data_IF_404601264033
#
_entry.id   IF_404601264033
#
_cell.length_a   1.000
_cell.length_b   1.000
_cell.length_c   1.000
_cell.angle_alpha   90.00
_cell.angle_beta   90.00
_cell.angle_gamma   90.00
#
_symmetry.space_group_name_H-M   'P 1'
#
loop_
_entity.id
_entity.type
_entity.pdbx_description
1 polymer ?
#
# COMPACT_ATOMS: atom_id res chain seq x y z
N UNK A 1 -44.69 -6.97 -102.81
CA UNK A 1 -45.22 -7.93 -101.92
C UNK A 1 -43.67 -7.93 -100.43
N UNK A 2 -44.08 -8.86 -99.19
CA UNK A 2 -43.34 -8.60 -98.36
C UNK A 2 -42.27 -9.36 -98.64
N UNK A 3 -41.27 -8.80 -97.58
CA UNK A 3 -40.08 -9.44 -96.98
C UNK A 3 -38.87 -8.91 -96.71
N UNK A 4 -38.61 -7.58 -96.03
CA UNK A 4 -37.41 -7.47 -95.37
C UNK A 4 -37.19 -7.85 -93.86
N UNK A 5 -36.04 -9.04 -93.60
CA UNK A 5 -35.91 -9.35 -92.21
C UNK A 5 -35.67 -8.57 -91.04
N UNK A 6 -36.60 -8.50 -90.16
CA UNK A 6 -35.92 -7.84 -88.83
C UNK A 6 -34.54 -9.23 -87.93
N UNK A 7 -33.59 -8.95 -88.76
CA UNK A 7 -32.59 -9.72 -87.70
C UNK A 7 -31.59 -9.16 -87.35
N UNK A 8 -31.66 -8.32 -85.70
CA UNK A 8 -30.84 -7.17 -85.20
C UNK A 8 -30.76 -7.05 -83.94
N UNK A 9 -31.71 -7.60 -83.61
CA UNK A 9 -32.49 -7.36 -81.99
C UNK A 9 -31.47 -8.43 -80.98
N UNK A 10 -32.04 -9.87 -81.44
CA UNK A 10 -31.81 -10.72 -80.08
C UNK A 10 -30.56 -11.22 -79.84
N UNK A 11 -29.12 -10.77 -81.08
CA UNK A 11 -27.57 -10.89 -80.51
C UNK A 11 -27.14 -10.15 -79.64
N UNK A 12 -27.41 -8.61 -79.50
CA UNK A 12 -27.15 -7.29 -79.07
C UNK A 12 -27.97 -7.53 -77.48
N UNK A 13 -29.07 -8.26 -77.43
CA UNK A 13 -29.44 -8.50 -75.80
C UNK A 13 -28.63 -9.72 -75.44
N UNK A 14 -28.88 -10.52 -76.23
CA UNK A 14 -27.72 -11.73 -75.55
C UNK A 14 -26.76 -11.44 -75.39
N UNK A 15 -25.68 -10.95 -75.75
CA UNK A 15 -24.46 -10.08 -75.55
C UNK A 15 -24.52 -9.30 -74.06
N UNK A 16 -25.32 -8.46 -74.14
CA UNK A 16 -25.30 -7.13 -73.02
C UNK A 16 -25.72 -8.41 -71.53
N UNK A 17 -26.79 -9.07 -71.98
CA UNK A 17 -26.99 -10.04 -70.44
C UNK A 17 -26.24 -10.71 -70.34
N UNK A 18 -25.29 -11.42 -71.43
CA UNK A 18 -23.99 -12.31 -70.31
C UNK A 18 -23.11 -11.92 -69.94
N UNK A 19 -22.64 -10.09 -70.27
CA UNK A 19 -22.21 -8.98 -69.81
C UNK A 19 -22.80 -9.19 -68.51
N UNK A 20 -23.22 -8.37 -68.09
CA UNK A 20 -24.40 -8.16 -67.00
C UNK A 20 -24.52 -9.77 -65.73
N UNK A 21 -24.44 -10.71 -66.14
CA UNK A 21 -24.55 -11.76 -65.59
C UNK A 21 -22.68 -11.98 -65.35
N UNK A 22 -21.89 -11.79 -65.85
CA UNK A 22 -20.28 -12.35 -66.09
C UNK A 22 -20.04 -11.17 -64.68
N UNK A 23 -20.35 -9.58 -64.88
CA UNK A 23 -20.29 -8.26 -63.63
C UNK A 23 -20.94 -8.93 -62.44
N UNK A 24 -22.28 -9.30 -62.99
CA UNK A 24 -23.08 -9.70 -61.05
C UNK A 24 -22.42 -10.92 -60.49
N UNK A 25 -21.49 -11.41 -61.13
CA UNK A 25 -21.24 -12.80 -60.72
C UNK A 25 -19.88 -12.58 -60.16
N UNK A 26 -18.99 -11.37 -61.07
CA UNK A 26 -17.43 -11.28 -60.07
C UNK A 26 -17.93 -9.77 -58.93
N UNK A 27 -18.95 -9.41 -58.72
CA UNK A 27 -18.78 -8.46 -57.70
C UNK A 27 -19.86 -9.54 -56.70
N UNK A 28 -20.15 -10.31 -56.62
CA UNK A 28 -20.41 -11.67 -55.64
C UNK A 28 -19.52 -12.19 -54.77
N UNK A 29 -18.41 -12.16 -54.92
CA UNK A 29 -17.08 -13.27 -55.02
C UNK A 29 -16.32 -12.41 -53.82
N UNK A 30 -16.83 -11.51 -53.29
CA UNK A 30 -15.66 -10.76 -52.38
C UNK A 30 -16.74 -10.56 -50.51
N UNK A 31 -17.07 -11.97 -50.22
CA UNK A 31 -16.95 -12.05 -48.87
C UNK A 31 -15.97 -12.23 -48.28
N UNK A 32 -15.40 -11.05 -47.74
CA UNK A 32 -14.14 -11.01 -46.69
C UNK A 32 -14.29 -12.17 -45.75
N UNK A 33 -13.67 -13.12 -45.72
CA UNK A 33 -13.40 -14.15 -44.56
C UNK A 33 -12.98 -13.22 -43.68
N UNK A 34 -13.57 -12.13 -42.93
CA UNK A 34 -13.47 -11.75 -41.33
C UNK A 34 -13.03 -12.89 -40.64
N UNK A 35 -12.08 -13.20 -40.02
CA UNK A 35 -11.47 -14.61 -39.16
C UNK A 35 -11.73 -13.89 -38.05
N UNK A 36 -13.20 -14.24 -37.91
CA UNK A 36 -13.94 -14.08 -36.26
C UNK A 36 -13.31 -15.23 -34.86
N UNK A 37 -12.05 -13.63 -35.04
CA UNK A 37 -11.35 -14.84 -33.61
C UNK A 37 -12.41 -14.59 -32.61
N UNK A 38 -12.97 -15.79 -32.46
CA UNK A 38 -13.54 -15.55 -30.82
C UNK A 38 -13.12 -16.29 -30.14
N UNK A 39 -12.79 -15.56 -29.12
CA UNK A 39 -11.67 -16.76 -28.26
C UNK A 39 -12.67 -17.07 -26.72
N UNK A 40 -11.93 -18.52 -27.19
CA UNK A 40 -13.25 -19.50 -26.50
C UNK A 40 -11.86 -19.27 -24.88
N UNK A 41 -12.61 -19.53 -23.89
CA UNK A 41 -12.17 -20.16 -22.65
C UNK A 41 -13.00 -21.42 -21.50
N UNK A 42 -12.62 -21.80 -20.80
CA UNK A 42 -13.38 -22.59 -19.99
C UNK A 42 -14.03 -21.95 -19.07
N UNK A 43 -15.05 -21.97 -18.52
CA UNK A 43 -15.51 -21.70 -16.72
C UNK A 43 -14.51 -21.81 -16.10
N UNK A 44 -13.92 -21.00 -15.14
CA UNK A 44 -12.71 -20.69 -14.01
C UNK A 44 -11.50 -20.04 -14.72
N UNK A 45 -11.20 -20.28 -15.83
CA UNK A 45 -9.98 -20.22 -16.82
C UNK A 45 -9.75 -18.98 -17.25
N UNK A 46 -8.94 -18.38 -16.85
CA UNK A 46 -7.97 -16.48 -17.61
C UNK A 46 -7.65 -16.55 -18.84
N UNK A 47 -8.34 -15.99 -19.78
CA UNK A 47 -7.86 -15.67 -20.94
C UNK A 47 -7.85 -14.36 -21.36
N UNK A 48 -6.72 -14.51 -22.09
CA UNK A 48 -6.15 -12.94 -22.66
C UNK A 48 -6.03 -12.58 -24.06
N UNK A 49 -6.80 -11.20 -24.47
CA UNK A 49 -6.58 -10.21 -25.52
C UNK A 49 -6.16 -9.49 -25.57
N UNK A 50 -4.69 -9.78 -26.80
CA UNK A 50 -3.56 -8.90 -26.60
C UNK A 50 -4.14 -7.90 -27.99
N UNK A 51 -3.68 -6.63 -27.97
CA UNK A 51 -3.61 -5.69 -29.20
C UNK A 51 -4.69 -5.58 -29.54
N UNK A 52 -6.03 -5.44 -28.52
CA UNK A 52 -7.32 -4.60 -28.71
C UNK A 52 -7.07 -3.15 -28.86
N UNK A 53 -7.72 -2.92 -30.06
CA UNK A 53 -7.30 -1.48 -30.09
C UNK A 53 -9.23 -0.85 -30.35
N UNK A 54 -9.25 0.00 -29.45
CA UNK A 54 -10.51 0.58 -29.63
C UNK A 54 -10.48 2.08 -29.83
N UNK A 55 -11.76 2.72 -30.29
CA UNK A 55 -11.86 4.09 -30.56
C UNK A 55 -12.55 4.92 -29.09
N UNK A 56 -12.12 6.33 -29.16
CA UNK A 56 -12.66 7.07 -28.33
C UNK A 56 -11.33 7.53 -26.98
N UNK A 57 -12.12 7.94 -25.97
CA UNK A 57 -11.18 8.14 -24.78
C UNK A 57 -10.91 6.96 -23.97
N UNK A 58 -10.10 7.23 -23.02
CA UNK A 58 -9.63 5.66 -22.38
C UNK A 58 -10.80 5.40 -21.73
N UNK A 59 -10.52 4.06 -22.04
CA UNK A 59 -11.89 2.87 -21.08
C UNK A 59 -11.28 2.51 -19.39
N UNK A 60 -12.22 2.01 -18.88
CA UNK A 60 -11.96 1.56 -18.03
C UNK A 60 -13.06 0.31 -17.11
N UNK A 61 -12.09 -0.63 -16.67
CA UNK A 61 -13.80 -1.55 -16.37
C UNK A 61 -14.67 -1.04 -15.35
N UNK A 62 -15.88 -1.12 -15.73
CA UNK A 62 -17.02 -1.14 -14.52
C UNK A 62 -16.92 -1.61 -13.65
N UNK A 63 -17.39 -0.96 -12.10
CA UNK A 63 -17.76 -1.67 -11.33
C UNK A 63 -18.27 -3.01 -11.17
N UNK A 64 -17.08 -4.23 -10.66
CA UNK A 64 -17.63 -5.65 -10.52
C UNK A 64 -18.42 -5.49 -9.52
N UNK A 65 -19.69 -6.41 -9.00
CA UNK A 65 -20.60 -7.34 -8.53
C UNK A 65 -20.58 -8.80 -8.65
N UNK A 66 -20.71 -9.54 -7.85
CA UNK A 66 -20.76 -11.22 -7.03
C UNK A 66 -21.39 -11.50 -8.25
N UNK A 67 -22.33 -11.21 -8.98
CA UNK A 67 -23.21 -11.71 -10.01
C UNK A 67 -23.04 -11.62 -11.10
N UNK A 68 -22.13 -11.47 -11.68
CA UNK A 68 -21.41 -10.69 -12.80
C UNK A 68 -20.72 -12.07 -13.80
N UNK A 69 -21.41 -12.63 -14.47
CA UNK A 69 -21.07 -13.43 -15.12
C UNK A 69 -19.10 -13.40 -15.64
N UNK A 70 -18.91 -12.24 -16.12
CA UNK A 70 -17.18 -12.45 -16.38
C UNK A 70 -16.64 -11.37 -15.01
N UNK A 71 -15.14 -11.64 -15.07
CA UNK A 71 -14.67 -10.86 -14.31
C UNK A 71 -13.47 -10.16 -15.39
N UNK A 72 -13.25 -8.86 -15.86
CA UNK A 72 -12.49 -8.27 -16.88
C UNK A 72 -11.41 -7.40 -16.11
N UNK A 73 -10.53 -7.57 -16.73
CA UNK A 73 -9.14 -6.56 -16.27
C UNK A 73 -8.71 -5.88 -17.74
N UNK A 74 -8.20 -4.83 -17.56
CA UNK A 74 -7.09 -3.97 -18.33
C UNK A 74 -6.08 -4.12 -17.43
N UNK A 75 -5.09 -5.23 -18.61
CA UNK A 75 -3.59 -5.44 -18.16
C UNK A 75 -2.74 -4.36 -18.45
N UNK A 76 -2.93 -3.49 -19.58
CA UNK A 76 -2.32 -2.45 -20.38
C UNK A 76 -2.95 -1.90 -20.98
N UNK A 77 -2.62 -0.19 -21.34
CA UNK A 77 -3.46 0.78 -21.89
C UNK A 77 -2.14 1.29 -22.68
N UNK A 78 -1.99 1.80 -24.04
CA UNK A 78 -0.85 2.36 -24.69
C UNK A 78 -1.97 3.21 -26.04
N UNK A 79 -1.62 4.41 -25.57
CA UNK A 79 -1.91 5.49 -27.41
C UNK A 79 -1.69 4.69 -28.21
N UNK A 80 -2.65 4.83 -29.12
CA UNK A 80 -3.02 4.59 -30.47
C UNK A 80 -3.88 5.92 -31.27
N UNK A 81 -3.03 6.78 -31.52
CA UNK A 81 -3.36 8.05 -32.30
C UNK A 81 -3.83 9.13 -31.28
N UNK A 82 -4.83 9.94 -31.56
CA UNK A 82 -5.36 11.03 -31.38
C UNK A 82 -6.69 10.65 -30.32
N UNK A 83 -7.40 9.73 -30.64
CA UNK A 83 -8.41 9.52 -30.17
C UNK A 83 -8.96 7.37 -29.83
N UNK A 84 -7.89 7.07 -30.17
CA UNK A 84 -7.72 5.34 -29.96
C UNK A 84 -6.56 5.21 -29.05
N UNK A 85 -7.03 3.83 -28.82
CA UNK A 85 -5.92 3.36 -27.38
C UNK A 85 -5.99 2.13 -27.80
N UNK A 86 -5.03 1.21 -27.25
CA UNK A 86 -4.65 -0.40 -27.79
C UNK A 86 -4.39 -1.00 -26.62
N UNK A 87 -4.99 -1.55 -25.69
CA UNK A 87 -5.49 -2.69 -24.56
C UNK A 87 -5.03 -4.24 -24.35
N UNK A 88 -4.57 -3.91 -23.53
CA UNK A 88 -4.27 -5.39 -23.61
C UNK A 88 -5.30 -6.22 -22.40
N UNK A 89 -6.56 -7.42 -22.73
CA UNK A 89 -7.57 -7.10 -21.59
C UNK A 89 -6.92 -8.72 -21.57
N UNK A 90 -7.22 -8.81 -20.09
CA UNK A 90 -7.95 -10.65 -19.88
C UNK A 90 -8.91 -10.32 -18.78
N UNK A 91 -9.60 -11.87 -19.04
CA UNK A 91 -10.91 -12.15 -18.47
C UNK A 91 -11.19 -13.00 -17.91
N UNK A 92 -11.73 -14.02 -17.22
CA UNK A 92 -12.49 -14.59 -16.61
C UNK A 92 -13.79 -15.22 -16.63
N UNK A 93 -14.17 -15.78 -17.37
CA UNK A 93 -15.48 -16.65 -17.45
C UNK A 93 -15.90 -17.24 -16.22
N UNK A 94 -16.96 -16.88 -15.63
CA UNK A 94 -17.61 -17.61 -14.57
C UNK A 94 -19.15 -18.11 -15.05
N UNK A 95 -19.60 -17.79 -15.55
CA UNK A 95 -20.94 -18.56 -16.08
C UNK A 95 -20.52 -18.90 -17.47
N UNK A 96 -20.98 -20.10 -18.24
CA UNK A 96 -21.08 -20.63 -20.14
C UNK A 96 -21.75 -19.80 -20.34
N UNK A 97 -21.47 -19.42 -21.20
CA UNK A 97 -22.03 -18.70 -22.39
C UNK A 97 -21.90 -17.86 -23.29
N UNK A 98 -22.10 -17.05 -24.35
CA UNK A 98 -21.63 -16.02 -25.21
C UNK A 98 -21.83 -14.30 -24.60
N UNK A 99 -20.30 -13.88 -24.58
CA UNK A 99 -20.31 -12.63 -23.49
C UNK A 99 -19.90 -11.69 -24.88
N UNK A 100 -20.67 -9.81 -24.66
CA UNK A 100 -19.56 -8.99 -25.35
C UNK A 100 -18.44 -8.07 -24.49
N UNK A 101 -17.00 -8.28 -24.31
CA UNK A 101 -16.47 -7.58 -23.56
C UNK A 101 -16.43 -6.35 -23.00
N UNK A 102 -16.98 -5.69 -24.26
CA UNK A 102 -17.35 -4.28 -24.19
C UNK A 102 -18.62 -4.44 -23.00
N UNK A 103 -19.44 -4.95 -22.57
CA UNK A 103 -20.53 -4.31 -21.86
C UNK A 103 -20.17 -3.95 -20.81
N UNK A 104 -18.38 -4.89 -19.79
CA UNK A 104 -18.17 -4.69 -18.77
C UNK A 104 -17.01 -3.48 -18.47
N UNK A 105 -17.16 -2.33 -19.67
CA UNK A 105 -15.77 -1.48 -20.00
C UNK A 105 -17.26 0.05 -20.17
N UNK A 106 -16.20 0.99 -19.66
CA UNK A 106 -16.64 2.51 -19.49
C UNK A 106 -15.96 3.08 -20.03
N UNK A 107 -16.50 4.17 -20.48
CA UNK A 107 -15.45 5.25 -20.19
C UNK A 107 -14.73 5.93 -19.37
N UNK A 108 -13.31 6.40 -19.00
CA UNK A 108 -13.25 6.99 -17.59
C UNK A 108 -13.09 8.41 -17.66
N UNK A 109 -14.19 9.10 -18.73
CA UNK A 109 -14.58 10.62 -18.39
C UNK A 109 -16.14 10.46 -18.17
N UNK A 110 -16.34 9.20 -18.06
CA UNK A 110 -18.31 9.41 -18.22
C UNK A 110 -18.79 9.39 -19.07
N UNK A 111 -18.26 9.67 -20.34
CA UNK A 111 -18.68 9.81 -21.56
C UNK A 111 -19.89 8.61 -22.05
N UNK A 112 -20.51 8.87 -22.97
CA UNK A 112 -21.37 8.06 -23.65
C UNK A 112 -20.12 6.99 -24.09
N UNK A 113 -20.36 5.42 -24.33
CA UNK A 113 -19.62 4.88 -24.68
C UNK A 113 -19.23 4.42 -26.22
N UNK A 114 -20.61 5.00 -26.93
CA UNK A 114 -20.76 4.97 -28.67
C UNK A 114 -20.79 4.08 -28.85
N UNK A 115 -20.36 4.21 -30.29
CA UNK A 115 -19.94 2.86 -31.50
C UNK A 115 -18.77 2.73 -31.30
N UNK A 116 -18.45 1.71 -30.39
CA UNK A 116 -17.05 0.53 -29.80
C UNK A 116 -17.34 -0.46 -30.86
N UNK A 117 -16.12 -1.45 -31.16
CA UNK A 117 -16.08 -2.31 -32.02
C UNK A 117 -16.44 -3.58 -31.12
N UNK A 118 -17.36 -4.38 -30.85
CA UNK A 118 -18.11 -5.96 -30.24
C UNK A 118 -16.76 -6.57 -30.38
N UNK A 119 -16.32 -7.24 -29.33
CA UNK A 119 -15.30 -8.12 -28.79
C UNK A 119 -15.89 -9.41 -27.96
N UNK A 120 -16.33 -10.30 -29.10
CA UNK A 120 -17.51 -11.42 -28.49
C UNK A 120 -16.40 -12.12 -28.02
N UNK A 121 -16.64 -12.89 -26.57
CA UNK A 121 -15.91 -14.34 -26.02
C UNK A 121 -17.13 -15.01 -25.86
N UNK A 122 -16.38 -16.69 -26.00
CA UNK A 122 -17.04 -17.86 -25.45
C UNK A 122 -16.92 -18.62 -24.16
N UNK A 123 -17.41 -18.37 -23.26
CA UNK A 123 -17.16 -19.55 -22.07
C UNK A 123 -17.55 -20.84 -21.97
N UNK A 124 -17.28 -21.74 -22.07
CA UNK A 124 -17.51 -22.91 -22.21
C UNK A 124 -17.24 -23.59 -20.89
N UNK A 125 -18.44 -24.72 -20.84
CA UNK A 125 -18.35 -25.86 -19.55
C UNK A 125 -17.63 -26.98 -19.84
N UNK A 126 -16.31 -27.56 -19.59
CA UNK A 126 -15.78 -28.81 -19.38
C UNK A 126 -16.56 -29.73 -18.77
N UNK A 127 -17.64 -29.36 -17.95
CA UNK A 127 -18.00 -30.13 -17.15
C UNK A 127 -19.38 -30.84 -18.24
N UNK A 128 -19.42 -31.89 -17.93
CA UNK A 128 -20.97 -32.42 -18.68
C UNK A 128 -22.31 -31.76 -17.98
N UNK A 129 -23.08 -32.16 -18.92
CA UNK A 129 -24.68 -31.44 -18.61
C UNK A 129 -25.09 -31.72 -17.80
N UNK A 130 -25.08 -33.09 -17.32
CA UNK A 130 -25.61 -33.59 -16.80
C UNK A 130 -25.38 -33.85 -14.95
N UNK A 131 -24.55 -32.74 -14.82
CA UNK A 131 -23.80 -32.40 -13.37
C UNK A 131 -24.41 -31.69 -13.04
N UNK A 132 -25.58 -32.10 -11.61
CA UNK A 132 -26.19 -31.10 -10.60
C UNK A 132 -25.43 -30.05 -9.95
N UNK A 133 -25.56 -28.56 -10.12
CA UNK A 133 -25.10 -27.50 -9.44
C UNK A 133 -24.81 -28.05 -7.86
N UNK A 134 -23.76 -27.33 -7.24
CA UNK A 134 -23.45 -27.93 -5.63
C UNK A 134 -24.93 -26.62 -5.07
N UNK A 135 -25.41 -27.76 -4.03
CA UNK A 135 -26.66 -27.15 -3.64
C UNK A 135 -26.31 -25.92 -2.65
N UNK A 136 -26.81 -24.34 -2.79
CA UNK A 136 -26.15 -23.02 -2.66
C UNK A 136 -26.11 -23.69 -0.80
N UNK A 137 -25.31 -23.66 -0.40
CA UNK A 137 -25.25 -23.59 1.50
C UNK A 137 -26.48 -22.78 1.98
N UNK A 138 -27.47 -23.54 2.90
CA UNK A 138 -28.18 -23.56 3.76
C UNK A 138 -27.72 -22.53 4.70
N UNK A 139 -28.81 -21.32 4.76
CA UNK A 139 -28.36 -20.39 5.55
C UNK A 139 -28.88 -20.88 7.09
N UNK A 140 -27.62 -21.69 7.72
CA UNK A 140 -27.88 -22.29 8.98
C UNK A 140 -27.54 -20.97 10.11
N UNK A 141 -28.88 -20.75 10.90
CA UNK A 141 -28.85 -19.77 12.11
C UNK A 141 -27.64 -20.26 13.01
N UNK A 142 -26.65 -19.21 12.87
CA UNK A 142 -25.22 -19.47 14.05
C UNK A 142 -25.62 -19.53 14.92
N UNK A 143 -25.44 -20.67 15.72
CA UNK A 143 -25.88 -20.84 17.29
C UNK A 143 -25.34 -19.92 17.99
N UNK A 144 -25.95 -19.14 19.06
CA UNK A 144 -25.82 -18.04 19.57
C UNK A 144 -24.93 -18.20 20.79
N UNK A 145 -23.35 -18.54 20.93
CA UNK A 145 -22.65 -19.26 22.11
C UNK A 145 -22.91 -17.92 23.07
N UNK A 146 -23.92 -17.46 23.80
CA UNK A 146 -23.85 -16.73 24.73
C UNK A 146 -23.03 -17.04 25.59
N UNK A 147 -22.13 -15.74 25.88
CA UNK A 147 -21.33 -15.87 26.98
C UNK A 147 -19.75 -15.01 26.88
N UNK A 148 -19.90 -14.74 25.82
CA UNK A 148 -18.17 -13.95 25.18
C UNK A 148 -18.97 -12.53 26.28
N UNK A 149 -19.89 -11.98 25.97
CA UNK A 149 -20.83 -10.79 26.13
C UNK A 149 -20.38 -10.70 27.70
N UNK A 150 -20.89 -11.90 28.56
CA UNK A 150 -20.67 -11.67 30.15
C UNK A 150 -19.39 -11.32 30.37
N UNK A 151 -18.40 -11.98 29.81
CA UNK A 151 -17.23 -12.13 30.11
C UNK A 151 -16.41 -10.95 30.04
N UNK A 152 -16.31 -10.55 28.93
CA UNK A 152 -16.27 -8.89 28.42
C UNK A 152 -16.32 -7.94 29.30
N UNK A 153 -17.74 -7.94 29.77
CA UNK A 153 -18.35 -6.75 30.60
C UNK A 153 -17.90 -7.01 32.19
N UNK A 154 -17.47 -8.28 32.50
CA UNK A 154 -16.81 -8.66 33.60
C UNK A 154 -15.31 -8.04 33.48
N UNK A 155 -14.67 -8.52 32.96
CA UNK A 155 -13.24 -8.06 32.65
C UNK A 155 -13.38 -6.34 32.67
N UNK A 156 -14.09 -5.90 31.96
CA UNK A 156 -14.03 -4.13 31.31
C UNK A 156 -15.01 -3.75 33.01
N UNK A 157 -15.14 -4.43 34.03
CA UNK A 157 -15.64 -3.51 35.13
C UNK A 157 -14.78 -3.63 35.84
N UNK A 158 -13.83 -5.34 36.18
CA UNK A 158 -12.50 -5.23 36.95
C UNK A 158 -11.25 -4.59 36.33
N UNK A 159 -11.10 -3.85 35.34
CA UNK A 159 -10.18 -3.25 34.53
C UNK A 159 -10.90 -1.58 35.14
N UNK A 160 -12.05 -1.09 34.76
CA UNK A 160 -12.15 0.37 35.20
C UNK A 160 -12.36 0.30 37.21
N UNK A 161 -12.41 -0.63 37.82
CA UNK A 161 -12.06 -0.55 38.99
C UNK A 161 -10.54 -0.38 39.70
N UNK A 162 -9.80 -1.38 38.52
CA UNK A 162 -8.24 -1.28 38.62
C UNK A 162 -8.06 -0.16 38.68
N UNK A 163 -8.33 0.90 37.62
CA UNK A 163 -7.68 2.44 37.35
C UNK A 163 -8.30 3.01 38.63
N UNK A 164 -9.50 3.20 38.99
CA UNK A 164 -9.98 3.88 39.76
C UNK A 164 -9.08 3.58 41.33
N UNK A 165 -8.97 2.25 41.68
CA UNK A 165 -7.88 1.88 42.67
C UNK A 165 -6.97 3.14 42.52
N UNK A 166 -6.12 2.91 41.25
CA UNK A 166 -4.79 3.44 41.19
C UNK A 166 -4.76 4.86 41.26
N UNK A 167 -6.29 5.54 40.84
CA UNK A 167 -6.13 7.14 40.94
C UNK A 167 -6.16 7.53 42.02
N UNK A 168 -7.09 6.93 43.19
CA UNK A 168 -7.56 7.30 44.84
C UNK A 168 -6.18 6.85 45.38
N UNK A 169 -5.34 5.83 45.23
CA UNK A 169 -3.89 5.48 45.74
C UNK A 169 -3.15 6.85 45.19
N UNK A 170 -2.70 6.88 44.17
CA UNK A 170 -1.64 8.16 43.65
C UNK A 170 -2.34 9.03 44.26
N UNK A 171 -3.80 9.55 44.68
CA UNK A 171 -3.91 10.74 45.11
C UNK A 171 -3.83 10.66 46.62
N UNK A 172 -3.88 9.66 47.64
CA UNK A 172 -3.45 9.53 48.46
C UNK A 172 -1.92 9.34 48.97
N UNK A 173 -1.32 8.97 48.04
CA UNK A 173 0.18 9.04 47.91
C UNK A 173 0.91 10.29 48.02
N UNK A 174 0.26 11.17 47.02
CA UNK A 174 0.78 12.85 46.55
C UNK A 174 0.63 13.59 48.11
N UNK A 175 -0.10 13.48 48.54
CA UNK A 175 -0.60 13.87 50.26
C UNK A 175 0.06 13.84 51.05
N UNK A 176 0.86 12.37 51.20
CA UNK A 176 1.88 11.59 52.28
C UNK A 176 3.33 12.26 51.70
N UNK A 177 3.62 12.43 50.08
CA UNK A 177 4.65 12.30 49.99
C UNK A 177 5.62 14.07 49.82
N UNK A 178 4.19 14.53 50.16
CA UNK A 178 4.50 16.23 50.33
C UNK A 178 4.94 16.65 51.71
N UNK A 179 5.18 15.41 52.77
CA UNK A 179 5.61 15.38 53.69
C UNK A 179 7.53 15.40 53.65
N UNK A 180 7.68 14.40 53.06
CA UNK A 180 8.39 13.65 52.54
C UNK A 180 9.62 14.25 51.35
N UNK A 181 10.00 15.40 51.27
CA UNK A 181 10.95 16.23 50.44
C UNK A 181 12.33 16.08 50.43
N UNK A 182 12.90 14.70 50.35
CA UNK A 182 14.43 14.99 50.04
C UNK A 182 14.41 15.77 48.04
N UNK A 183 15.48 16.49 47.78
CA UNK A 183 15.09 16.97 46.54
C UNK A 183 15.03 16.26 45.49
N UNK A 184 14.52 16.32 44.64
CA UNK A 184 14.84 14.93 43.47
C UNK A 184 15.88 14.82 42.93
N UNK A 185 16.39 13.51 43.27
CA UNK A 185 17.86 13.22 42.28
C UNK A 185 18.04 13.64 41.08
N UNK A 186 18.80 15.16 41.26
CA UNK A 186 19.07 15.58 40.02
C UNK A 186 19.65 15.04 38.71
N UNK A 187 19.53 15.13 37.20
CA UNK A 187 20.11 14.58 36.51
C UNK A 187 21.58 14.14 36.32
N UNK A 188 22.46 14.80 36.92
CA UNK A 188 24.05 14.53 37.04
C UNK A 188 23.87 13.70 38.09
N UNK A 189 23.02 13.79 39.14
CA UNK A 189 23.42 12.50 39.99
C UNK A 189 22.84 11.17 40.04
N UNK A 190 22.14 11.08 38.71
CA UNK A 190 21.76 9.50 37.38
C UNK A 190 22.87 9.56 36.92
N UNK A 191 24.11 10.75 35.80
CA UNK A 191 25.22 10.29 35.27
C UNK A 191 26.20 10.15 35.52
N UNK A 192 26.26 10.26 36.69
CA UNK A 192 27.88 9.87 37.09
C UNK A 192 27.83 8.57 37.84
N UNK A 193 27.23 7.76 38.37
CA UNK A 193 27.15 5.91 38.22
C UNK A 193 27.11 5.72 37.08
N UNK A 194 26.65 6.14 35.80
CA UNK A 194 26.59 4.85 34.32
C UNK A 194 27.95 5.58 34.12
N UNK A 195 28.27 6.98 34.12
CA UNK A 195 29.82 7.30 33.63
C UNK A 195 30.44 6.13 33.98
N UNK A 196 30.63 6.34 35.47
CA UNK A 196 31.96 5.74 35.93
C UNK A 196 31.58 3.55 35.98
N UNK A 197 30.78 3.05 35.68
CA UNK A 197 30.21 2.05 34.75
C UNK A 197 30.69 2.06 33.78
N UNK A 198 30.44 2.79 32.85
CA UNK A 198 31.28 2.94 31.22
C UNK A 198 32.50 3.17 31.04
N UNK A 199 33.28 3.60 31.89
CA UNK A 199 34.63 3.63 32.03
C UNK A 199 35.04 2.40 32.75
N UNK A 200 34.34 1.95 33.91
CA UNK A 200 35.09 0.45 33.88
C UNK A 200 34.54 -0.73 33.03
N UNK A 201 33.89 -0.61 31.96
CA UNK A 201 33.94 -1.34 30.67
C UNK A 201 32.68 -2.47 31.04
N UNK A 202 31.65 -2.17 32.15
CA UNK A 202 30.74 -2.81 32.83
C UNK A 202 29.21 -2.86 31.99
N UNK A 203 29.33 -2.01 31.28
CA UNK A 203 27.93 -1.89 30.67
C UNK A 203 27.72 -2.42 29.28
N UNK A 204 26.19 -2.71 29.96
CA UNK A 204 25.36 -3.68 28.32
C UNK A 204 24.99 -2.52 27.48
N UNK A 205 25.18 -3.50 26.10
CA UNK A 205 24.75 -2.17 25.16
C UNK A 205 23.24 -1.36 25.56
N UNK A 206 22.57 -1.89 26.00
CA UNK A 206 21.21 -1.21 26.62
C UNK A 206 21.49 -0.46 27.50
N UNK A 207 22.40 -0.39 28.25
CA UNK A 207 23.17 0.41 29.66
C UNK A 207 23.69 2.04 28.56
N UNK A 208 24.52 1.12 27.32
CA UNK A 208 25.35 2.00 26.65
C UNK A 208 24.52 3.52 26.08
N UNK A 209 23.16 2.59 25.67
CA UNK A 209 22.02 3.46 24.49
C UNK A 209 21.21 4.60 26.09
N UNK A 210 21.05 4.04 27.30
CA UNK A 210 20.47 5.43 28.08
C UNK A 210 21.37 6.14 28.52
N UNK A 211 22.32 5.92 28.56
CA UNK A 211 23.58 7.00 29.01
C UNK A 211 23.32 7.87 28.30
N UNK A 212 23.65 7.31 26.83
CA UNK A 212 23.16 8.23 25.32
C UNK A 212 22.47 9.02 25.70
N UNK A 213 20.87 8.64 25.73
CA UNK A 213 20.25 9.04 26.08
C UNK A 213 20.24 10.26 27.13
N UNK A 214 20.82 9.91 28.46
CA UNK A 214 20.73 11.20 29.40
C UNK A 214 21.97 11.89 28.64
N UNK A 215 23.01 11.82 28.52
CA UNK A 215 24.13 12.88 27.77
C UNK A 215 23.18 13.93 26.58
N UNK A 216 22.32 13.42 26.09
CA UNK A 216 21.61 14.12 24.57
C UNK A 216 20.77 15.45 25.86
N UNK A 217 19.97 14.87 26.75
CA UNK A 217 18.92 14.96 27.78
C UNK A 217 19.85 16.37 28.74
N UNK A 218 20.69 16.13 29.30
CA UNK A 218 21.65 17.09 29.36
C UNK A 218 22.07 18.10 28.89
N UNK A 219 22.12 18.15 27.53
CA UNK A 219 22.91 19.01 26.16
C UNK A 219 21.87 19.81 26.16
N UNK A 220 20.13 19.07 25.96
CA UNK A 220 19.22 19.89 25.66
C UNK A 220 18.97 20.99 26.50
N UNK A 221 19.23 20.33 28.20
CA UNK A 221 18.97 21.29 29.04
C UNK A 221 19.97 22.46 29.27
N UNK A 222 21.28 21.98 29.36
CA UNK A 222 22.19 23.14 28.93
C UNK A 222 21.74 24.35 27.89
N UNK A 223 22.09 23.73 26.80
CA UNK A 223 21.76 24.84 25.83
C UNK A 223 20.58 25.63 25.29
N UNK A 224 19.78 25.15 26.39
CA UNK A 224 17.90 25.31 26.55
C UNK A 224 17.42 25.01 25.48
N UNK A 225 17.84 24.08 24.83
CA UNK A 225 16.69 23.27 23.54
C UNK A 225 15.55 22.62 23.93
N UNK A 226 15.03 23.04 25.17
CA UNK A 226 13.49 22.23 25.62
C UNK A 226 12.30 22.64 24.87
N UNK A 227 12.28 23.32 24.28
CA UNK A 227 11.19 24.76 23.29
C UNK A 227 11.36 24.05 21.75
N UNK A 228 12.78 23.56 21.40
CA UNK A 228 13.06 23.33 19.59
C UNK A 228 12.75 22.00 19.71
N UNK A 229 12.31 21.56 18.06
CA UNK A 229 11.84 20.57 17.53
C UNK A 229 12.84 19.90 18.02
N UNK A 230 12.60 17.92 17.80
CA UNK A 230 13.75 16.86 17.65
C UNK A 230 14.12 17.08 16.74
N UNK A 231 13.86 16.86 15.51
CA UNK A 231 14.67 17.52 14.43
C UNK A 231 15.80 18.21 14.49
N UNK A 232 15.45 19.50 14.99
CA UNK A 232 16.28 20.48 14.45
C UNK A 232 17.49 20.51 16.21
N UNK A 233 17.33 19.48 17.60
CA UNK A 233 17.67 19.16 18.66
C UNK A 233 19.02 18.76 17.89
N UNK A 234 19.05 17.54 16.95
CA UNK A 234 19.66 16.59 17.08
C UNK A 234 20.73 17.24 16.01
N UNK A 235 20.25 18.07 15.07
CA UNK A 235 21.25 19.03 14.20
C UNK A 235 21.82 20.15 14.97
N UNK A 236 21.22 20.33 15.59
CA UNK A 236 22.03 21.87 16.44
C UNK A 236 23.40 21.18 17.25
N UNK A 237 22.84 19.67 17.74
CA UNK A 237 24.05 18.88 19.21
C UNK A 237 25.13 18.53 18.21
N UNK A 238 24.72 18.35 17.09
CA UNK A 238 25.62 17.58 16.10
C UNK A 238 27.14 18.93 16.13
N UNK A 239 26.39 20.15 15.87
CA UNK A 239 26.95 20.98 15.03
C UNK A 239 27.98 21.82 16.30
N UNK A 240 27.51 21.54 17.85
CA UNK A 240 28.03 21.79 18.57
C UNK A 240 29.59 21.53 18.83
N UNK A 241 30.77 22.22 19.37
CA UNK A 241 31.72 22.49 19.34
C UNK A 241 32.27 21.07 20.16
N UNK A 242 31.22 20.96 21.44
CA UNK A 242 32.31 20.38 22.52
C UNK A 242 31.42 18.97 22.72
N UNK A 243 29.87 19.37 22.54
CA UNK A 243 28.67 17.95 22.07
C UNK A 243 28.86 17.01 20.97
N UNK A 244 28.83 17.50 20.00
CA UNK A 244 28.96 16.93 18.37
C UNK A 244 29.85 16.00 18.34
N UNK A 245 30.80 16.01 18.69
CA UNK A 245 32.30 15.26 18.67
C UNK A 245 31.90 14.11 19.78
N UNK A 246 31.64 14.15 21.12
CA UNK A 246 31.28 13.41 21.68
C UNK A 246 30.18 12.15 21.57
N UNK A 247 29.28 12.78 21.41
CA UNK A 247 27.68 12.41 20.81
C UNK A 247 27.78 11.18 19.69
N UNK A 248 28.65 11.79 18.20
CA UNK A 248 29.08 11.31 17.38
C UNK A 248 30.23 9.97 17.40
N UNK A 249 31.14 10.01 18.44
CA UNK A 249 32.22 8.91 19.14
C UNK A 249 31.07 8.06 19.37
N UNK A 250 30.11 8.54 20.45
CA UNK A 250 29.19 7.26 21.19
C UNK A 250 28.03 6.47 20.24
N UNK A 251 27.76 7.23 19.29
CA UNK A 251 27.61 6.93 18.33
C UNK A 251 27.88 5.81 17.65
N UNK A 252 29.12 6.21 16.92
CA UNK A 252 29.93 5.25 16.32
C UNK A 252 30.25 3.78 16.92
N UNK A 253 30.31 4.03 18.75
CA UNK A 253 30.42 2.85 19.03
C UNK A 253 29.52 2.02 19.37
N UNK A 254 27.98 2.56 19.26
CA UNK A 254 27.29 1.73 19.23
C UNK A 254 26.77 0.99 18.46
N UNK A 255 27.01 1.66 17.45
CA UNK A 255 26.74 1.00 16.15
C UNK A 255 27.67 0.14 15.26
N UNK A 256 28.53 -0.06 15.91
CA UNK A 256 29.89 -0.90 14.99
C UNK A 256 29.39 -2.52 14.84
N UNK A 257 29.06 -3.11 13.80
CA UNK A 257 28.51 -4.31 13.69
C UNK A 257 30.00 -5.49 14.20
N UNK A 258 30.27 -6.04 15.46
CA UNK A 258 31.58 -6.92 16.02
C UNK A 258 31.71 -6.20 16.49
N UNK A 259 30.75 -5.99 17.47
CA UNK A 259 31.63 -5.69 19.52
C UNK A 259 31.04 -6.85 20.50
N UNK A 260 31.51 -8.13 20.03
CA UNK A 260 31.12 -9.39 20.88
C UNK A 260 32.62 -9.30 21.75
N UNK A 261 33.57 -8.16 21.40
CA UNK A 261 34.72 -7.80 22.40
C UNK A 261 33.78 -6.45 23.03
N UNK A 262 34.38 -6.84 24.73
CA UNK A 262 34.55 -5.90 25.78
C UNK A 262 34.27 -4.29 25.10
N UNK A 263 32.94 -3.55 25.07
CA UNK A 263 33.05 -2.36 24.28
C UNK A 263 34.53 -1.45 25.40
N UNK A 264 35.59 -1.00 23.99
CA UNK A 264 36.95 -0.72 24.36
C UNK A 264 36.92 0.34 25.13
N UNK A 265 37.46 -0.05 26.71
CA UNK A 265 36.54 0.48 28.15
C UNK A 265 37.76 1.79 27.73
N UNK A 266 38.89 1.77 27.42
CA UNK A 266 40.16 2.45 27.50
C UNK A 266 39.35 3.84 26.26
N UNK A 267 38.93 3.59 25.43
CA UNK A 267 38.48 4.55 24.44
C UNK A 267 37.29 5.07 24.98
N UNK A 268 36.16 4.74 25.63
CA UNK A 268 35.25 5.07 26.55
C UNK A 268 35.45 6.09 27.28
N UNK A 269 36.71 5.93 28.50
CA UNK A 269 37.35 6.16 29.43
C UNK A 269 37.65 7.48 29.33
N UNK A 270 38.28 7.78 27.57
CA UNK A 270 38.94 8.83 27.42
C UNK A 270 38.01 10.25 26.93
N UNK A 271 36.83 9.51 26.48
CA UNK A 271 35.70 10.43 25.92
C UNK A 271 34.74 10.74 27.03
N UNK A 272 34.59 10.26 28.33
CA UNK A 272 33.49 10.59 29.43
C UNK A 272 34.68 10.94 30.81
N UNK A 273 35.46 11.13 30.44
CA UNK A 273 36.91 12.12 31.52
C UNK A 273 36.25 12.96 32.32
N UNK A 274 35.54 13.99 30.71
CA UNK A 274 35.16 15.33 31.81
C UNK A 274 33.88 15.16 32.14
N UNK A 275 33.18 14.35 32.58
CA UNK A 275 32.05 13.89 32.91
C UNK A 275 31.89 13.17 33.85
N UNK A 276 32.98 13.38 34.73
CA UNK A 276 32.98 12.08 35.86
C UNK A 276 32.53 13.04 37.08
N UNK A 277 33.31 14.25 37.04
CA UNK A 277 32.74 15.40 38.01
C UNK A 277 32.04 16.39 37.54
N UNK A 278 30.84 16.07 37.30
CA UNK A 278 29.76 17.26 36.70
C UNK A 278 29.07 17.82 37.84
N UNK A 279 29.18 18.64 38.49
CA UNK A 279 28.65 19.79 39.76
C UNK A 279 27.40 19.61 39.92
N UNK A 280 26.31 19.23 40.49
CA UNK A 280 25.32 19.06 40.50
C UNK A 280 24.20 20.64 40.48
N UNK A 281 25.27 21.55 40.94
CA UNK A 281 24.56 22.76 41.52
C UNK A 281 25.28 23.96 40.45
N UNK A 282 25.81 23.30 39.59
CA UNK A 282 26.69 24.34 38.34
C UNK A 282 25.43 24.34 37.41
N UNK A 283 24.65 23.67 36.87
CA UNK A 283 23.51 23.61 35.86
C UNK A 283 22.34 24.92 36.21
N UNK A 284 22.22 24.64 37.75
CA UNK A 284 21.44 25.36 38.47
C UNK A 284 21.66 27.02 38.50
N UNK A 285 22.61 27.26 39.01
CA UNK A 285 23.12 28.68 39.40
C UNK A 285 24.00 28.89 37.79
N UNK A 286 24.34 28.20 36.87
CA UNK A 286 24.82 29.01 35.99
C UNK A 286 23.70 29.14 34.42
N UNK A 287 22.28 28.92 34.70
CA UNK A 287 21.18 29.31 34.50
C UNK A 287 20.36 30.05 34.85
N UNK A 288 20.39 30.12 36.26
CA UNK A 288 20.21 31.32 37.21
C UNK A 288 21.40 32.83 37.24
N UNK A 289 22.19 32.26 36.29
CA UNK A 289 22.66 33.61 36.08
C UNK A 289 22.90 34.25 34.61
N UNK A 290 21.94 33.39 33.72
CA UNK A 290 21.96 33.83 32.58
C UNK A 290 20.31 33.91 32.30
N UNK A 291 19.41 33.77 33.07
CA UNK A 291 18.13 34.70 32.82
C UNK A 291 18.19 36.05 33.29
N UNK A 292 17.95 36.90 32.22
CA UNK A 292 17.26 38.39 32.27
C UNK A 292 16.32 38.70 33.62
#
# INVERSE_FOLDING_TARGET
MRGHQQTGSARTWIVVTLSCIVLSLCLGSTRLCLAENQSTTSVGMAARIEQVVLPGSELQVKNITDDDPIILRIISTHPHGPDMFRYELEYYGLQQGEYNLVHFLERKDHSSLGEVPAIPVQVESILAADRVEPNSPAAVPIPRIGGYRFWLTLIFIAWMLGILIILFARRKRVTKDAENEQPPASLSDRLQPMVEKAISGKLSKTQMAELEMMLVAYWRKRLHLERTDISQVTQILRQHAEAGPLLQQLEILLHRPHADQEVDATQIAKILKPYQHLPAEALDEELASLAP
#
